data_IF_514885977454
#
_entry.id   IF_514885977454
#
_cell.length_a   1.000
_cell.length_b   1.000
_cell.length_c   1.000
_cell.angle_alpha   90.00
_cell.angle_beta   90.00
_cell.angle_gamma   90.00
#
_symmetry.space_group_name_H-M   'P 1'
#
loop_
_entity.id
_entity.type
_entity.pdbx_description
1 polymer ?
#
# COMPACT_ATOMS: atom_id res chain seq x y z
N UNK A 1 -2.59 -19.22 11.04
CA UNK A 1 -2.25 -18.36 10.65
C UNK A 1 -3.57 -17.31 11.48
N UNK A 2 -3.75 -16.21 12.03
CA UNK A 2 -5.02 -15.27 12.44
C UNK A 2 -4.70 -14.07 11.60
N UNK A 3 -6.00 -14.03 11.24
CA UNK A 3 -6.45 -12.88 11.10
C UNK A 3 -8.26 -12.52 10.79
N UNK A 4 -8.22 -11.32 10.69
CA UNK A 4 -9.79 -11.30 10.10
C UNK A 4 -10.44 -11.03 8.67
N UNK A 5 -11.83 -11.84 8.96
CA UNK A 5 -12.60 -11.81 7.48
C UNK A 5 -14.00 -10.81 7.89
N UNK A 6 -14.51 -10.62 6.84
CA UNK A 6 -15.64 -10.02 6.96
C UNK A 6 -16.82 -10.73 5.66
N UNK A 7 -17.43 -11.55 6.40
CA UNK A 7 -18.68 -12.29 5.31
C UNK A 7 -19.35 -11.99 4.49
N UNK A 8 -19.66 -10.46 4.68
CA UNK A 8 -20.42 -9.26 4.12
C UNK A 8 -20.10 -8.76 3.21
N UNK A 9 -18.69 -9.37 2.91
CA UNK A 9 -18.00 -8.30 1.46
C UNK A 9 -17.54 -9.75 1.03
N UNK A 10 -18.09 -9.64 -0.05
CA UNK A 10 -17.71 -10.63 -1.45
C UNK A 10 -17.29 -9.67 -2.84
N UNK A 11 -15.87 -10.05 -3.39
CA UNK A 11 -14.99 -8.98 -3.87
C UNK A 11 -15.60 -7.61 -3.57
N UNK A 12 -14.89 -6.87 -4.15
CA UNK A 12 -15.24 -5.36 -4.59
C UNK A 12 -16.66 -4.84 -4.53
N UNK A 13 -17.07 -4.46 -3.50
CA UNK A 13 -18.42 -4.02 -3.38
C UNK A 13 -18.46 -2.88 -4.68
N UNK A 14 -19.92 -2.28 -5.40
CA UNK A 14 -20.01 -1.05 -6.33
C UNK A 14 -19.84 0.19 -4.98
N UNK A 15 -19.57 1.22 -6.17
CA UNK A 15 -19.01 2.28 -4.85
C UNK A 15 -20.31 3.20 -4.17
N UNK A 16 -21.59 2.62 -4.73
CA UNK A 16 -22.90 3.24 -4.02
C UNK A 16 -23.20 2.28 -3.11
N UNK A 17 -22.86 0.76 -2.82
CA UNK A 17 -23.49 0.05 -1.76
C UNK A 17 -23.24 0.60 -0.81
N UNK A 18 -24.45 0.02 0.31
CA UNK A 18 -24.71 0.54 1.33
C UNK A 18 -23.85 -0.68 2.33
N UNK A 19 -22.87 -1.26 2.53
CA UNK A 19 -22.24 -2.33 3.02
C UNK A 19 -21.11 -1.05 3.50
N UNK A 20 -21.65 -1.37 5.20
CA UNK A 20 -20.58 -1.23 5.99
C UNK A 20 -19.23 -1.69 6.00
N UNK A 21 -18.09 -1.27 5.71
CA UNK A 21 -16.97 -1.80 5.43
C UNK A 21 -15.93 -1.30 7.05
N UNK A 22 -16.52 -0.78 7.77
CA UNK A 22 -16.01 -0.74 9.21
C UNK A 22 -16.04 -2.05 10.51
N UNK A 23 -17.01 -2.53 10.37
CA UNK A 23 -18.08 -3.33 11.13
C UNK A 23 -18.59 -4.57 10.56
N UNK A 24 -18.66 -5.94 11.30
CA UNK A 24 -19.05 -7.20 11.03
C UNK A 24 -17.30 -7.76 10.83
N UNK A 25 -16.22 -8.08 11.28
CA UNK A 25 -15.28 -8.26 11.02
C UNK A 25 -15.55 -9.47 12.06
N UNK A 26 -14.80 -10.65 11.59
CA UNK A 26 -14.58 -12.12 12.36
C UNK A 26 -13.34 -12.43 12.79
N UNK A 27 -12.32 -12.71 13.55
CA UNK A 27 -11.59 -13.48 13.37
C UNK A 27 -11.46 -14.99 13.49
N UNK A 28 -10.35 -15.29 12.68
CA UNK A 28 -10.47 -16.45 12.21
C UNK A 28 -8.93 -17.12 12.04
N UNK A 29 -8.59 -18.44 12.92
CA UNK A 29 -7.29 -18.97 12.75
C UNK A 29 -7.09 -20.53 11.60
N UNK A 30 -7.06 -20.40 10.69
CA UNK A 30 -6.94 -21.15 9.40
C UNK A 30 -5.66 -21.47 9.26
N UNK A 31 -5.06 -22.28 7.93
CA UNK A 31 -3.90 -22.62 7.45
C UNK A 31 -4.09 -21.52 6.30
N UNK A 32 -3.44 -21.25 5.48
CA UNK A 32 -2.55 -21.06 4.24
C UNK A 32 -3.68 -21.18 3.25
N UNK A 33 -3.84 -22.10 2.89
CA UNK A 33 -4.42 -22.91 2.10
C UNK A 33 -5.59 -22.53 2.21
N UNK A 34 -6.20 -22.65 3.10
CA UNK A 34 -7.72 -22.36 3.33
C UNK A 34 -8.30 -20.80 3.60
N UNK A 35 -6.88 -20.11 3.99
CA UNK A 35 -6.97 -18.47 3.80
C UNK A 35 -7.08 -17.70 2.18
N UNK A 36 -6.38 -18.82 1.38
CA UNK A 36 -6.05 -18.29 -0.10
C UNK A 36 -7.23 -18.68 -0.71
N UNK A 37 -8.03 -19.77 -0.69
CA UNK A 37 -9.68 -20.13 -0.47
C UNK A 37 -10.58 -18.99 -0.34
N UNK A 38 -10.77 -18.92 0.57
CA UNK A 38 -11.39 -17.97 1.14
C UNK A 38 -11.50 -16.55 0.08
N UNK A 39 -10.08 -16.12 0.02
CA UNK A 39 -9.85 -14.83 -0.73
C UNK A 39 -10.10 -15.39 -2.05
N UNK A 40 -9.69 -16.14 -2.68
CA UNK A 40 -9.50 -16.45 -4.43
C UNK A 40 -11.02 -17.35 -4.69
N UNK A 41 -11.70 -18.34 -3.98
CA UNK A 41 -12.76 -18.92 -4.52
C UNK A 41 -13.87 -18.15 -4.19
N UNK A 42 -13.95 -17.78 -2.79
CA UNK A 42 -15.14 -17.34 -2.09
C UNK A 42 -15.36 -15.77 -2.29
N UNK A 43 -13.86 -15.06 -2.33
CA UNK A 43 -13.84 -13.50 -2.31
C UNK A 43 -14.15 -13.19 -1.28
N UNK A 44 -13.57 -13.49 -0.34
CA UNK A 44 -14.31 -12.55 1.30
C UNK A 44 -13.06 -11.84 1.61
N UNK A 45 -13.72 -10.56 1.97
CA UNK A 45 -12.61 -9.32 2.09
C UNK A 45 -11.35 -10.03 3.55
N UNK A 46 -10.20 -9.12 3.76
CA UNK A 46 -9.55 -9.86 4.65
C UNK A 46 -8.97 -8.52 4.91
N UNK A 47 -8.68 -8.81 6.90
CA UNK A 47 -7.93 -7.76 7.53
C UNK A 47 -6.90 -7.88 8.59
N UNK A 48 -6.31 -7.71 9.17
CA UNK A 48 -5.33 -8.07 10.17
C UNK A 48 -6.31 -8.41 11.90
N UNK A 49 -5.92 -9.13 12.20
CA UNK A 49 -6.32 -9.53 13.68
C UNK A 49 -6.99 -8.51 14.31
N UNK A 50 -8.33 -8.49 14.80
CA UNK A 50 -8.96 -6.94 15.52
C UNK A 50 -9.43 -7.77 16.83
N UNK A 51 -9.39 -6.86 17.87
CA UNK A 51 -9.55 -7.28 19.09
C UNK A 51 -11.36 -7.22 19.29
N UNK A 52 -12.04 -6.27 17.97
CA UNK A 52 -13.50 -6.44 17.99
C UNK A 52 -13.86 -6.67 16.38
N UNK A 53 -15.29 -6.60 16.03
CA UNK A 53 -15.83 -6.40 14.70
C UNK A 53 -15.56 -4.95 14.49
N UNK A 54 -14.95 -4.30 15.27
CA UNK A 54 -14.51 -3.18 14.54
C UNK A 54 -13.08 -2.50 13.57
N UNK A 55 -12.82 -2.60 12.07
CA UNK A 55 -11.98 -2.79 11.82
C UNK A 55 -11.72 -1.20 11.87
N UNK A 56 -10.99 -0.56 13.07
CA UNK A 56 -9.86 0.62 13.25
C UNK A 56 -8.89 0.10 13.57
N UNK A 57 -7.55 1.03 13.76
CA UNK A 57 -6.50 0.75 13.69
C UNK A 57 -6.07 0.36 15.49
N UNK A 58 -6.71 1.47 16.05
CA UNK A 58 -7.29 1.63 17.60
C UNK A 58 -7.53 -0.22 17.80
N UNK A 59 -8.09 -1.17 17.69
CA UNK A 59 -8.35 -2.68 17.39
C UNK A 59 -7.41 -3.62 16.52
N UNK A 60 -6.62 -2.76 16.15
CA UNK A 60 -5.21 -3.69 15.44
C UNK A 60 -4.86 -4.26 16.44
N UNK A 61 -4.51 -5.68 16.58
CA UNK A 61 -3.90 -7.16 17.46
C UNK A 61 -2.49 -7.45 16.89
N UNK A 62 -3.16 -7.77 15.79
CA UNK A 62 -1.49 -8.92 15.12
C UNK A 62 -2.05 -8.72 13.57
N UNK A 63 -0.96 -8.73 12.89
CA UNK A 63 -0.74 -9.21 11.05
C UNK A 63 0.20 -10.67 11.00
N UNK A 64 -0.29 -11.65 10.18
CA UNK A 64 0.76 -12.35 9.90
C UNK A 64 0.57 -12.09 8.26
N UNK A 65 -0.28 -11.88 7.39
CA UNK A 65 -0.39 -12.01 5.83
C UNK A 65 -0.83 -10.40 5.58
N UNK A 66 0.45 -10.04 5.04
CA UNK A 66 0.78 -8.41 4.06
C UNK A 66 0.29 -8.80 2.96
N UNK A 67 -0.73 -7.69 2.20
CA UNK A 67 -0.23 -7.65 0.89
C UNK A 67 -0.02 -6.49 -0.18
N UNK A 68 0.49 -6.08 -1.12
CA UNK A 68 0.36 -5.27 -2.13
C UNK A 68 -0.18 -5.17 -2.92
N UNK A 69 -0.79 -4.18 -3.14
CA UNK A 69 -1.52 -4.06 -4.19
C UNK A 69 -1.32 -3.36 -5.64
N UNK A 70 -0.91 -4.01 -6.36
CA UNK A 70 -0.67 -3.71 -8.03
C UNK A 70 -1.45 -3.22 -8.56
N UNK A 71 -1.58 -1.75 -8.82
CA UNK A 71 -3.04 -1.28 -9.81
C UNK A 71 -2.89 -0.83 -11.00
N UNK A 72 -1.08 -0.57 -11.60
CA UNK A 72 -0.26 -0.04 -12.88
C UNK A 72 1.00 -0.30 -12.35
N UNK A 73 1.57 0.04 -13.70
CA UNK A 73 2.94 -0.08 -13.58
C UNK A 73 4.35 -1.85 -13.23
N UNK A 74 3.10 -2.68 -13.28
CA UNK A 74 3.72 -3.82 -13.19
C UNK A 74 2.98 -4.81 -14.08
N UNK A 75 3.65 -5.80 -14.26
CA UNK A 75 2.71 -6.84 -15.02
C UNK A 75 3.26 -8.36 -14.59
N UNK A 76 2.05 -9.02 -14.41
CA UNK A 76 2.31 -10.14 -13.70
C UNK A 76 3.35 -11.23 -14.25
N UNK A 77 3.91 -11.49 -15.32
CA UNK A 77 4.82 -11.74 -15.76
C UNK A 77 6.12 -10.86 -15.03
N UNK A 78 6.72 -10.16 -15.12
CA UNK A 78 7.37 -9.05 -14.28
C UNK A 78 7.59 -9.81 -12.84
N UNK A 79 6.39 -9.73 -12.45
CA UNK A 79 6.26 -9.86 -10.84
C UNK A 79 6.75 -11.53 -10.88
N UNK A 80 6.24 -12.36 -11.90
CA UNK A 80 7.20 -14.00 -11.69
C UNK A 80 8.12 -13.88 -12.14
N UNK A 81 9.14 -12.82 -12.48
CA UNK A 81 10.76 -12.69 -12.92
C UNK A 81 11.33 -12.12 -11.42
N UNK A 82 10.65 -11.22 -10.65
CA UNK A 82 10.79 -10.67 -9.55
C UNK A 82 12.09 -11.63 -8.36
N UNK A 83 12.96 -10.72 -8.40
CA UNK A 83 14.17 -11.44 -7.14
C UNK A 83 13.17 -11.29 -5.68
N UNK A 84 12.49 -10.85 -5.80
CA UNK A 84 12.15 -10.91 -4.29
C UNK A 84 10.66 -11.34 -4.02
N UNK A 85 10.29 -11.47 -4.73
CA UNK A 85 8.80 -12.37 -4.60
C UNK A 85 9.26 -14.10 -5.12
N UNK A 86 9.82 -13.89 -6.12
CA UNK A 86 10.38 -15.23 -6.02
C UNK A 86 11.15 -16.14 -4.74
N UNK A 87 11.81 -15.41 -4.12
CA UNK A 87 12.50 -15.40 -2.57
C UNK A 87 11.07 -15.65 -1.98
N UNK A 88 10.40 -14.61 -1.25
CA UNK A 88 9.61 -14.64 -0.41
C UNK A 88 7.88 -14.46 -0.65
N UNK A 89 7.68 -14.42 -1.96
CA UNK A 89 6.01 -13.99 -2.52
C UNK A 89 5.12 -15.65 -2.01
N UNK A 90 4.19 -15.06 -0.84
CA UNK A 90 3.40 -16.85 -0.69
C UNK A 90 2.42 -16.91 -1.77
N UNK A 91 2.34 -15.71 -2.39
CA UNK A 91 1.00 -16.01 -3.60
C UNK A 91 0.53 -14.73 -4.22
N UNK A 92 0.02 -14.47 -5.17
CA UNK A 92 -0.65 -13.38 -5.91
C UNK A 92 -2.04 -13.83 -6.49
N UNK A 93 -2.94 -12.66 -6.62
CA UNK A 93 -4.24 -13.31 -7.22
C UNK A 93 -4.42 -11.82 -7.94
N UNK A 94 -4.95 -11.89 -8.80
CA UNK A 94 -5.73 -11.03 -9.82
C UNK A 94 -7.09 -10.24 -9.38
N UNK A 95 -7.08 -8.68 -8.94
CA UNK A 95 -8.56 -8.23 -8.75
C UNK A 95 -9.58 -8.14 -9.83
N UNK A 96 -10.76 -8.12 -8.96
CA UNK A 96 -11.88 -7.62 -10.02
C UNK A 96 -11.83 -7.02 -11.01
N UNK A 97 -10.45 -6.22 -11.31
CA UNK A 97 -10.44 -5.20 -12.45
C UNK A 97 -9.30 -5.32 -12.95
N UNK A 98 -9.06 -6.47 -12.46
CA UNK A 98 -8.01 -7.07 -13.94
C UNK A 98 -8.40 -7.19 -15.64
N UNK A 99 -7.78 -6.85 -16.07
CA UNK A 99 -7.65 -7.37 -17.93
C UNK A 99 -6.43 -7.27 -18.65
N UNK A 100 -6.55 -8.25 -19.70
CA UNK A 100 -5.16 -8.28 -20.24
C UNK A 100 -4.02 -6.92 -20.56
N UNK A 101 -5.04 -5.48 -20.57
CA UNK A 101 -4.37 -4.25 -20.95
C UNK A 101 -3.84 -3.69 -19.95
N UNK A 102 -4.57 -4.47 -18.26
CA UNK A 102 -4.17 -3.29 -17.26
C UNK A 102 -3.87 -4.47 -16.13
N UNK A 103 -2.93 -5.06 -15.70
CA UNK A 103 -2.40 -5.83 -14.86
C UNK A 103 -2.62 -5.02 -13.45
N UNK A 104 -4.01 -5.55 -12.82
CA UNK A 104 -4.22 -5.85 -11.75
C UNK A 104 -4.63 -6.60 -10.53
N UNK A 105 -3.55 -6.69 -9.57
CA UNK A 105 -3.37 -7.78 -8.52
C UNK A 105 -2.60 -7.41 -7.32
N UNK A 106 -2.75 -8.42 -6.69
CA UNK A 106 -1.92 -8.47 -5.25
C UNK A 106 -1.40 -9.43 -4.87
N UNK A 107 0.14 -9.24 -4.23
CA UNK A 107 0.81 -9.78 -4.20
C UNK A 107 0.91 -10.23 -2.84
N UNK A 108 0.96 -11.14 -2.24
CA UNK A 108 0.85 -11.75 -0.77
C UNK A 108 2.12 -12.43 0.00
N UNK A 109 2.69 -11.89 1.17
CA UNK A 109 4.03 -11.91 1.80
C UNK A 109 2.85 -12.80 3.05
N UNK A 110 3.40 -14.38 3.90
CA UNK A 110 3.44 -14.81 5.05
C UNK A 110 4.76 -14.04 5.78
N UNK A 111 4.84 -13.52 7.07
CA UNK A 111 5.38 -13.41 8.27
C UNK A 111 5.41 -14.59 8.99
N UNK A 112 7.13 -14.88 9.57
CA UNK A 112 6.77 -16.30 10.07
C UNK A 112 6.54 -16.43 11.49
N UNK A 113 6.84 -15.30 12.22
CA UNK A 113 6.35 -14.48 12.98
C UNK A 113 5.14 -13.34 12.98
N UNK A 114 3.91 -13.55 13.34
CA UNK A 114 2.96 -12.24 13.54
C UNK A 114 3.15 -10.97 14.06
N UNK A 115 3.14 -10.02 13.59
CA UNK A 115 3.31 -8.63 13.65
C UNK A 115 2.50 -8.07 14.78
N UNK A 116 2.90 -7.66 15.93
CA UNK A 116 2.11 -6.90 16.95
C UNK A 116 2.05 -5.76 17.26
N UNK A 117 3.06 -5.01 16.65
CA UNK A 117 3.13 -3.47 16.46
C UNK A 117 2.76 -2.62 15.14
N UNK A 118 1.60 -1.99 15.13
CA UNK A 118 1.48 -1.47 14.18
C UNK A 118 1.96 -0.52 13.52
N UNK A 119 3.01 0.08 14.68
CA UNK A 119 3.97 1.17 13.73
C UNK A 119 5.06 0.41 13.08
N UNK A 120 5.69 -0.71 13.78
CA UNK A 120 6.96 -1.55 13.10
C UNK A 120 6.18 -2.40 11.42
N UNK A 121 4.56 -2.84 11.99
CA UNK A 121 4.29 -2.95 10.94
C UNK A 121 3.86 -2.16 9.70
N UNK A 122 3.61 -0.84 9.93
CA UNK A 122 3.75 0.14 8.53
C UNK A 122 5.17 0.36 8.47
N UNK A 123 6.31 0.11 9.00
CA UNK A 123 7.77 0.16 8.42
C UNK A 123 7.72 -0.96 7.46
N UNK A 124 7.42 -2.22 7.67
CA UNK A 124 7.60 -3.44 6.96
C UNK A 124 6.91 -3.14 5.15
N UNK A 125 5.44 -2.75 5.54
CA UNK A 125 4.69 -2.59 4.56
C UNK A 125 5.06 -1.18 3.34
N UNK A 126 5.81 0.07 4.40
CA UNK A 126 6.37 0.99 3.65
C UNK A 126 7.16 0.42 2.76
N UNK A 127 8.46 -0.83 3.45
CA UNK A 127 9.53 -0.92 2.98
C UNK A 127 8.95 -1.94 1.30
N UNK A 128 7.81 -2.79 1.54
CA UNK A 128 7.33 -3.82 0.62
C UNK A 128 6.64 -2.68 -0.32
N UNK A 129 6.19 -1.52 -0.20
CA UNK A 129 5.51 -0.76 -1.17
C UNK A 129 7.18 0.08 -1.70
N UNK A 130 8.03 0.12 -1.67
CA UNK A 130 9.44 0.46 -1.96
C UNK A 130 10.31 -0.63 -3.02
N UNK A 131 10.03 -1.98 -2.38
CA UNK A 131 10.78 -2.86 -3.26
C UNK A 131 9.62 -3.11 -4.22
N UNK A 132 8.37 -3.12 -4.88
CA UNK A 132 7.13 -3.08 -5.34
C UNK A 132 7.04 -1.67 -6.18
N UNK A 133 7.35 -0.63 -6.78
CA UNK A 133 7.37 0.30 -6.60
C UNK A 133 6.46 1.12 -7.38
N UNK A 134 5.72 0.15 -7.97
CA UNK A 134 4.78 0.82 -8.44
C UNK A 134 3.56 0.04 -7.33
N UNK A 135 3.40 -0.03 -6.03
CA UNK A 135 2.35 -0.16 -5.13
C UNK A 135 1.52 0.77 -4.50
N UNK A 136 0.20 0.33 -4.28
CA UNK A 136 -0.73 1.53 -3.93
C UNK A 136 -0.05 2.16 -2.37
N UNK A 137 -0.13 3.09 -2.21
CA UNK A 137 0.61 3.96 -1.02
C UNK A 137 -0.51 3.46 0.08
N UNK A 138 -1.51 3.42 -0.29
CA UNK A 138 -2.61 2.86 0.95
C UNK A 138 -2.42 1.71 2.07
N UNK A 139 -1.82 0.70 1.18
CA UNK A 139 -1.27 -0.47 1.43
C UNK A 139 -0.34 -0.21 2.96
N UNK A 140 0.44 0.98 3.04
CA UNK A 140 0.93 0.98 4.53
C UNK A 140 -0.14 0.93 5.86
N UNK A 141 -1.30 0.83 5.27
CA UNK A 141 -2.11 0.83 6.79
C UNK A 141 -2.14 -0.55 7.42
N UNK A 142 -2.07 -0.82 8.95
CA UNK A 142 -1.87 -2.32 9.83
C UNK A 142 -3.40 -2.75 9.47
N UNK A 143 -4.64 -1.85 9.01
CA UNK A 143 -5.63 -2.84 9.40
C UNK A 143 -6.40 -2.67 8.09
N UNK A 144 -5.35 -2.25 6.93
CA UNK A 144 -5.97 -1.91 5.63
C UNK A 144 -7.13 -3.10 4.97
N UNK A 145 -8.31 -2.99 4.61
CA UNK A 145 -8.86 -4.08 4.09
C UNK A 145 -8.61 -4.43 2.69
N UNK A 146 -8.20 -5.71 2.48
CA UNK A 146 -7.92 -6.27 1.25
C UNK A 146 -9.57 -6.86 0.76
N UNK A 147 -10.24 -6.84 -0.37
CA UNK A 147 -10.74 -7.29 -0.98
C UNK A 147 -10.53 -8.66 -2.10
N UNK A 148 -11.34 -9.58 -1.56
CA UNK A 148 -11.06 -11.11 -2.26
C UNK A 148 -11.29 -11.07 -3.65
N UNK A 149 -11.17 -11.86 -4.70
CA UNK A 149 -11.78 -11.95 -5.88
C UNK A 149 -12.51 -13.27 -6.52
N UNK A 150 -13.84 -13.59 -6.48
CA UNK A 150 -14.47 -14.68 -5.99
C UNK A 150 -14.68 -15.09 -7.73
N UNK A 151 -14.30 -17.17 -7.70
CA UNK A 151 -13.66 -17.50 -8.52
C UNK A 151 -12.22 -17.39 -9.66
N UNK A 152 -11.39 -16.52 -8.84
CA UNK A 152 -10.29 -16.59 -9.27
C UNK A 152 -9.47 -17.17 -10.38
N UNK A 153 -9.56 -16.48 -11.12
CA UNK A 153 -8.73 -18.05 -12.31
C UNK A 153 -7.15 -17.90 -12.51
N UNK A 154 -6.75 -16.68 -12.52
CA UNK A 154 -5.05 -16.14 -12.30
C UNK A 154 -4.92 -15.76 -10.97
N UNK A 155 -4.41 -16.64 -10.35
CA UNK A 155 -3.87 -16.64 -8.65
C UNK A 155 -3.01 -17.94 -8.90
N UNK A 156 -2.13 -17.63 -8.15
CA UNK A 156 -0.90 -18.65 -7.67
C UNK A 156 -0.55 -18.82 -5.88
N UNK A 157 -0.04 -19.73 -5.59
CA UNK A 157 0.08 -19.87 -4.28
C UNK A 157 1.28 -20.98 -3.91
N UNK A 158 2.16 -20.29 -2.96
CA UNK A 158 3.52 -20.66 -2.35
C UNK A 158 3.32 -20.61 -0.97
N UNK A 159 4.24 -21.71 -0.61
CA UNK A 159 4.11 -21.73 1.34
C UNK A 159 5.21 -20.76 1.48
N UNK A 160 5.77 -20.04 0.85
CA UNK A 160 7.15 -18.76 1.01
C UNK A 160 6.87 -18.62 2.41
N UNK A 161 7.76 -17.87 3.06
CA UNK A 161 7.92 -16.36 4.28
C UNK A 161 9.26 -15.58 4.20
N UNK A 162 8.34 -14.44 4.56
CA UNK A 162 9.02 -13.46 5.17
C UNK A 162 9.70 -13.91 6.54
N UNK A 163 11.29 -14.43 6.45
CA UNK A 163 11.65 -14.55 7.76
C UNK A 163 12.11 -13.61 8.89
N UNK A 164 11.90 -13.75 10.02
CA UNK A 164 12.43 -12.48 10.88
C UNK A 164 13.41 -11.80 10.47
N UNK A 165 14.55 -12.55 9.97
CA UNK A 165 15.89 -11.99 9.52
C UNK A 165 15.28 -10.78 8.26
N UNK A 166 14.76 -11.24 7.36
CA UNK A 166 14.52 -10.15 5.95
C UNK A 166 13.35 -9.05 6.37
N UNK A 167 12.71 -9.18 7.64
CA UNK A 167 11.60 -8.13 8.18
C UNK A 167 12.42 -7.50 8.90
N UNK A 168 13.68 -7.68 9.73
CA UNK A 168 14.76 -7.28 10.75
C UNK A 168 15.33 -5.81 9.57
N UNK A 169 15.68 -6.42 8.28
CA UNK A 169 16.06 -5.92 7.33
C UNK A 169 15.27 -4.57 6.61
N UNK A 170 14.24 -5.05 6.28
CA UNK A 170 13.29 -4.16 5.73
C UNK A 170 13.02 -3.26 6.69
N UNK A 171 12.71 -3.23 7.99
CA UNK A 171 12.72 -2.43 8.81
C UNK A 171 13.62 -1.16 9.29
N UNK A 172 15.06 -1.75 9.29
CA UNK A 172 16.48 -0.84 8.82
C UNK A 172 16.26 -0.30 7.92
N UNK A 173 16.05 -0.39 6.49
CA UNK A 173 16.06 0.00 5.53
C UNK A 173 15.24 1.44 5.43
N UNK A 174 14.07 0.93 6.32
CA UNK A 174 13.25 2.28 6.53
C UNK A 174 13.58 3.04 7.37
N UNK A 175 14.44 2.60 8.24
CA UNK A 175 14.80 3.64 9.43
C UNK A 175 15.67 4.66 9.21
N UNK A 176 16.51 3.82 8.32
CA UNK A 176 17.87 4.57 7.22
C UNK A 176 17.34 5.94 6.73
N UNK A 177 15.89 5.00 5.63
CA UNK A 177 15.59 6.02 4.88
C UNK A 177 14.87 7.39 5.50
N UNK A 178 14.29 7.10 6.64
CA UNK A 178 13.36 7.95 7.59
C UNK A 178 14.49 9.00 8.33
N UNK A 179 15.87 8.57 8.99
CA UNK A 179 16.86 9.55 9.58
C UNK A 179 17.51 10.09 8.28
N UNK A 180 18.10 9.80 7.22
CA UNK A 180 18.45 10.57 6.61
C UNK A 180 17.58 11.89 5.42
N UNK A 181 16.35 11.26 5.65
CA UNK A 181 14.77 12.51 5.10
C UNK A 181 14.89 13.87 6.52
N UNK A 182 15.04 12.83 7.75
CA UNK A 182 14.71 13.78 8.65
C UNK A 182 16.40 15.33 8.68
N UNK A 183 17.73 14.49 8.78
CA UNK A 183 18.63 15.10 8.33
C UNK A 183 18.55 16.01 7.19
N UNK A 184 18.22 15.78 6.13
CA UNK A 184 18.15 16.55 5.22
C UNK A 184 17.16 17.67 5.10
N UNK A 185 16.13 17.27 5.94
CA UNK A 185 14.88 18.26 6.36
C UNK A 185 15.62 19.18 7.21
N UNK A 186 16.76 19.13 8.11
CA UNK A 186 16.99 19.50 9.14
C UNK A 186 17.87 20.57 8.48
N UNK A 187 18.47 20.38 7.36
CA UNK A 187 19.90 21.32 7.03
C UNK A 187 19.02 22.27 5.76
N UNK A 188 18.05 22.56 5.71
CA UNK A 188 16.77 23.21 5.26
C UNK A 188 15.90 23.87 6.31
N UNK A 189 15.79 23.59 7.79
CA UNK A 189 15.21 24.51 9.11
C UNK A 189 15.84 25.76 8.83
N UNK A 190 14.82 26.55 8.80
CA UNK A 190 15.94 28.01 9.32
C UNK A 190 16.55 28.45 8.04
N UNK A 191 16.60 27.98 7.01
CA UNK A 191 17.47 28.95 5.89
C UNK A 191 16.96 29.05 4.86
N UNK A 192 16.64 30.19 4.18
CA UNK A 192 15.61 30.73 2.89
C UNK A 192 16.16 29.91 2.28
N UNK A 193 15.40 29.45 1.12
CA UNK A 193 15.51 28.64 0.01
C UNK A 193 16.28 30.09 -0.86
N UNK A 194 17.69 29.44 -1.75
CA UNK A 194 17.91 30.23 -2.58
C UNK A 194 16.95 30.92 -3.52
N UNK A 195 16.78 32.28 -3.71
CA UNK A 195 16.04 32.34 -4.79
C UNK A 195 16.00 32.08 -6.14
N UNK A 196 14.96 31.41 -6.53
CA UNK A 196 15.43 30.60 -7.91
C UNK A 196 15.11 32.02 -9.07
N UNK A 197 16.06 31.28 -9.68
CA UNK A 197 16.47 32.32 -10.57
C UNK A 197 15.72 32.17 -12.22
N UNK A 198 15.50 33.18 -12.99
CA UNK A 198 14.26 33.16 -13.83
C UNK A 198 14.65 31.59 -14.58
N UNK A 199 15.48 31.19 -14.85
CA UNK A 199 15.40 29.93 -15.70
C UNK A 199 14.88 28.83 -14.99
N UNK A 200 15.05 28.50 -13.89
CA UNK A 200 14.01 27.85 -12.97
C UNK A 200 12.79 27.84 -12.34
N UNK A 201 12.59 29.08 -12.64
CA UNK A 201 11.41 29.51 -12.42
C UNK A 201 10.26 29.17 -13.91
N UNK A 202 10.92 29.48 -14.94
CA UNK A 202 10.06 29.37 -16.27
C UNK A 202 10.15 27.98 -16.52
N UNK A 203 10.99 27.24 -16.25
CA UNK A 203 10.97 25.55 -16.52
C UNK A 203 9.79 25.23 -15.65
N UNK A 204 9.96 25.23 -14.09
CA UNK A 204 8.78 25.00 -13.26
C UNK A 204 7.37 25.57 -13.67
N UNK A 205 7.03 26.61 -13.97
CA UNK A 205 6.01 26.95 -14.62
C UNK A 205 5.31 26.30 -16.40
N UNK A 206 6.92 26.27 -17.02
CA UNK A 206 6.33 25.30 -18.03
C UNK A 206 6.24 23.96 -17.64
N UNK A 207 6.82 22.92 -16.88
CA UNK A 207 6.18 21.56 -16.31
C UNK A 207 5.12 21.74 -15.42
N UNK A 208 4.28 22.95 -14.70
CA UNK A 208 3.23 23.11 -14.27
C UNK A 208 2.20 23.19 -15.80
N UNK A 209 2.55 23.77 -16.60
CA UNK A 209 1.59 23.78 -17.42
C UNK A 209 1.09 22.54 -18.43
N UNK A 210 2.13 21.58 -18.60
CA UNK A 210 2.47 20.45 -18.93
C UNK A 210 1.76 19.08 -18.00
N UNK A 211 1.51 19.54 -16.95
CA UNK A 211 1.25 18.23 -15.77
C UNK A 211 0.08 18.32 -15.32
N UNK A 212 -1.24 19.39 -16.27
CA UNK A 212 -2.86 19.65 -16.37
C UNK A 212 -3.45 18.51 -15.39
N UNK A 213 -3.44 17.64 -15.34
CA UNK A 213 -4.06 16.38 -14.83
C UNK A 213 -3.57 15.15 -13.82
N UNK A 214 -3.67 15.66 -12.50
CA UNK A 214 -3.15 15.96 -11.35
C UNK A 214 -4.32 16.09 -10.33
N UNK A 215 -4.53 14.85 -9.11
CA UNK A 215 -5.47 14.75 -8.18
C UNK A 215 -5.06 16.22 -7.57
N UNK A 216 -5.97 16.45 -6.68
CA UNK A 216 -5.99 17.49 -5.33
C UNK A 216 -4.88 17.62 -4.82
N UNK A 217 -4.50 15.89 -4.37
CA UNK A 217 -3.11 15.62 -3.31
C UNK A 217 -1.87 16.28 -4.09
N UNK A 218 -1.97 16.18 -5.23
CA UNK A 218 -0.79 16.33 -6.07
C UNK A 218 -0.44 18.03 -6.16
N UNK A 219 -1.86 18.84 -6.42
CA UNK A 219 -1.91 20.62 -6.17
C UNK A 219 -1.18 20.55 -4.94
N UNK A 220 -2.00 20.55 -4.11
CA UNK A 220 -1.54 20.95 -2.65
C UNK A 220 -0.74 20.88 -2.14
N UNK A 221 0.75 19.74 -2.65
CA UNK A 221 1.84 19.35 -2.67
C UNK A 221 2.93 20.50 -3.43
N UNK A 222 2.24 20.49 -4.86
CA UNK A 222 3.23 21.72 -5.50
C UNK A 222 3.05 23.30 -4.81
N UNK A 223 1.69 23.49 -4.45
CA UNK A 223 1.26 24.90 -3.82
C UNK A 223 1.98 25.43 -2.79
N UNK A 224 2.60 23.99 -1.98
CA UNK A 224 3.44 24.56 -1.02
C UNK A 224 4.89 24.73 -1.20
N UNK A 225 5.31 23.66 -2.23
CA UNK A 225 6.82 23.72 -2.93
C UNK A 225 7.04 24.92 -3.57
N UNK A 226 5.53 25.79 -4.07
CA UNK A 226 5.87 26.89 -4.78
C UNK A 226 5.99 28.11 -3.70
N UNK A 227 4.84 28.41 -2.66
CA UNK A 227 5.10 29.19 -2.01
C UNK A 227 6.45 29.36 -0.98
N UNK A 228 7.06 28.03 -0.62
CA UNK A 228 8.62 28.08 0.03
C UNK A 228 9.24 28.53 -0.73
N UNK A 229 9.00 28.45 -2.39
CA UNK A 229 10.47 29.19 -3.07
C UNK A 229 9.82 30.59 -3.99
N UNK A 230 8.98 31.27 -2.68
CA UNK A 230 8.65 32.58 -3.08
C UNK A 230 7.64 33.20 -4.50
N UNK A 231 6.74 32.03 -4.28
CA UNK A 231 5.94 32.31 -5.74
C UNK A 231 4.91 32.88 -5.09
N UNK A 232 3.62 33.93 -5.53
CA UNK A 232 2.72 33.98 -5.37
C UNK A 232 1.60 33.27 -5.69
N UNK A 233 0.88 32.25 -4.97
CA UNK A 233 -0.01 31.53 -5.79
C UNK A 233 -0.98 32.27 -5.47
N UNK A 234 -1.69 32.81 -6.57
CA UNK A 234 -3.32 33.49 -6.75
C UNK A 234 -4.35 32.64 -6.15
N UNK A 235 -5.35 32.76 -5.65
CA UNK A 235 -6.19 31.92 -5.55
C UNK A 235 -7.37 31.57 -6.64
N UNK A 236 -6.46 29.87 -6.68
CA UNK A 236 -7.58 29.69 -7.86
C UNK A 236 -9.54 29.42 -6.97
N UNK A 237 -9.90 30.02 -8.27
CA UNK A 237 -11.31 30.14 -7.88
C UNK A 237 -12.00 28.42 -7.99
N UNK A 238 -12.53 27.96 -7.17
CA UNK A 238 -13.24 26.70 -7.45
C UNK A 238 -14.61 26.91 -7.94
#
# INVERSE_FOLDING_TARGET
>A
MKLSINPNIIGKPPKHSNIDLGYNWMNIDAEWADIFELITVDGLATSAELSNDNRRETNFVSRELLMVDIDEGMTIPELLEHPFYNAYGAGFYATPSFTTEHHKFRICFRLEQAEIDSGRLRKINRALLKVFGAADQACKDPTRLFYGTPDCVLCDRTDKLLTNDIVKQLVEIIDEFDRDSAEAMTQYVGKEPPPLDDFHRARIIDLLKQSFVGSYPMWRNIGWGLKAGGFEIGRAHV
#
